data_IF_235894176119
#
_entry.id   IF_235894176119
#
_cell.length_a   1.000
_cell.length_b   1.000
_cell.length_c   1.000
_cell.angle_alpha   90.00
_cell.angle_beta   90.00
_cell.angle_gamma   90.00
#
_symmetry.space_group_name_H-M   'P 1'
#
loop_
_entity.id
_entity.type
_entity.pdbx_description
1 polymer ?
#
# COMPACT_ATOMS: atom_id res chain seq x y z
N UNK A 1 -7.27 9.21 18.25
CA UNK A 1 -5.94 8.83 17.87
C UNK A 1 -6.17 8.80 16.19
N UNK A 2 -5.72 10.45 15.81
CA UNK A 2 -5.79 10.76 14.84
C UNK A 2 -5.02 10.00 13.35
N UNK A 3 -5.50 8.83 12.72
CA UNK A 3 -4.69 8.43 11.58
C UNK A 3 -4.09 9.27 10.97
N UNK A 4 -2.81 9.18 10.86
CA UNK A 4 -1.73 10.50 10.00
C UNK A 4 -2.01 9.78 8.73
N UNK A 5 -3.15 10.53 7.91
CA UNK A 5 -2.60 10.17 6.18
C UNK A 5 -1.65 11.18 6.04
N UNK A 6 -0.80 10.50 5.15
CA UNK A 6 0.09 11.36 3.87
C UNK A 6 -0.18 11.72 2.72
N UNK A 7 1.15 12.35 2.04
CA UNK A 7 0.64 12.60 0.66
C UNK A 7 1.38 11.52 -0.39
N UNK A 8 0.94 11.41 -1.80
CA UNK A 8 1.85 10.02 -2.09
C UNK A 8 3.03 10.12 -2.63
N UNK A 9 3.53 11.82 -2.58
CA UNK A 9 4.21 12.42 -2.87
C UNK A 9 5.45 11.53 -1.69
N UNK A 10 5.43 11.95 -0.36
CA UNK A 10 6.08 11.54 0.71
C UNK A 10 6.38 9.95 0.58
N UNK A 11 5.22 8.98 0.53
CA UNK A 11 5.41 7.92 0.36
C UNK A 11 6.33 7.18 -0.44
N UNK A 12 7.36 6.39 0.27
CA UNK A 12 8.84 5.50 -0.02
C UNK A 12 8.09 4.35 -0.54
N UNK A 13 7.18 3.79 0.33
CA UNK A 13 6.46 2.61 0.49
C UNK A 13 5.33 2.61 1.42
N UNK A 14 4.12 2.05 0.68
CA UNK A 14 3.29 2.71 1.90
C UNK A 14 1.66 1.90 0.72
N UNK A 15 0.41 2.03 0.93
CA UNK A 15 -0.64 2.10 0.67
C UNK A 15 -1.68 2.85 1.01
N UNK A 16 -2.87 2.75 -0.18
CA UNK A 16 -3.87 3.65 -0.08
C UNK A 16 -5.40 2.93 0.38
N UNK A 17 -6.02 2.89 0.91
CA UNK A 17 -7.61 2.11 1.74
C UNK A 17 -7.85 1.72 0.03
N UNK A 18 -8.08 2.74 -0.68
CA UNK A 18 -8.84 2.23 -2.04
C UNK A 18 -7.98 1.39 -3.06
N UNK A 19 -7.31 0.54 -2.43
CA UNK A 19 -6.71 -0.29 -3.30
C UNK A 19 -5.37 -0.06 -4.29
N UNK A 20 -4.57 1.12 -3.76
CA UNK A 20 -3.79 1.54 -4.34
C UNK A 20 -1.80 1.54 -3.15
N UNK A 21 -0.76 1.14 -3.92
CA UNK A 21 0.45 0.81 -3.58
C UNK A 21 1.46 1.53 -4.23
N UNK A 22 2.20 2.50 -3.53
CA UNK A 22 3.35 2.32 -3.78
C UNK A 22 4.61 1.95 -3.36
N UNK A 23 5.65 1.43 -3.67
CA UNK A 23 6.74 0.94 -3.28
C UNK A 23 7.63 1.27 -4.69
N UNK A 24 8.23 2.72 -3.82
CA UNK A 24 9.49 2.93 -4.58
C UNK A 24 10.71 2.65 -4.71
N UNK A 25 11.00 1.58 -3.92
CA UNK A 25 11.96 0.46 -4.03
C UNK A 25 11.99 -0.90 -4.95
N UNK A 26 10.71 -1.18 -5.25
CA UNK A 26 10.46 -2.31 -6.76
C UNK A 26 10.84 -1.87 -7.95
N UNK A 27 11.04 -2.47 -8.68
CA UNK A 27 11.12 -2.48 -10.29
C UNK A 27 10.25 -1.21 -10.45
N UNK A 28 10.97 -0.42 -11.80
CA UNK A 28 9.77 0.49 -12.16
C UNK A 28 8.37 0.11 -12.56
N UNK A 29 8.16 -0.64 -13.10
CA UNK A 29 7.03 -1.52 -13.75
C UNK A 29 6.01 -1.79 -11.92
N UNK A 30 6.32 -1.90 -11.03
CA UNK A 30 5.66 -2.48 -9.91
C UNK A 30 5.85 -1.17 -8.92
N UNK A 31 6.45 0.01 -9.16
CA UNK A 31 6.52 1.21 -8.75
C UNK A 31 4.64 1.80 -7.59
N UNK A 32 4.41 1.56 -8.71
CA UNK A 32 2.82 2.32 -8.30
C UNK A 32 2.22 1.04 -9.37
N UNK A 33 1.10 0.26 -8.10
CA UNK A 33 -0.16 -0.36 -8.53
C UNK A 33 -1.19 -0.31 -7.62
N UNK A 34 -2.40 -0.49 -8.60
CA UNK A 34 -3.87 -0.47 -8.21
C UNK A 34 -4.06 -1.94 -8.03
N UNK A 35 -4.78 -2.86 -6.58
CA UNK A 35 -5.17 -3.72 -6.67
C UNK A 35 -6.74 -3.85 -6.51
N UNK A 36 -7.15 -5.03 -6.35
CA UNK A 36 -8.83 -5.01 -6.70
C UNK A 36 -8.48 -5.56 -4.50
N UNK A 37 -9.70 -4.55 -3.90
CA UNK A 37 -9.80 -5.03 -2.53
C UNK A 37 -10.54 -5.53 -2.27
N UNK A 38 -10.66 -6.78 -1.91
CA UNK A 38 -12.03 -7.67 -1.91
C UNK A 38 -12.33 -8.21 -0.24
N UNK A 39 -13.06 -8.22 0.00
CA UNK A 39 -13.47 -8.12 1.47
C UNK A 39 -12.46 -9.56 2.27
N UNK A 40 -12.19 -9.21 3.64
CA UNK A 40 -11.43 -9.77 3.87
C UNK A 40 -9.97 -9.41 4.18
N UNK A 41 -9.26 -7.87 3.48
CA UNK A 41 -8.08 -7.43 3.43
C UNK A 41 -7.38 -8.10 2.54
N UNK A 42 -8.31 -8.29 1.48
CA UNK A 42 -7.13 -9.07 0.11
C UNK A 42 -7.12 -8.96 -0.50
N UNK A 43 -5.92 -8.35 -1.11
CA UNK A 43 -5.86 -7.66 -2.60
C UNK A 43 -5.33 -8.32 -3.50
N UNK A 44 -5.62 -8.23 -4.58
CA UNK A 44 -5.52 -9.26 -5.74
C UNK A 44 -5.54 -8.53 -7.03
N UNK A 45 -5.05 -9.20 -8.23
CA UNK A 45 -4.85 -8.50 -9.96
C UNK A 45 -4.56 -7.08 -9.70
N UNK A 46 -3.21 -7.24 -9.18
CA UNK A 46 -2.11 -5.59 -9.65
C UNK A 46 -2.09 -5.38 -10.65
N UNK A 47 -2.31 -4.18 -11.21
CA UNK A 47 -2.13 -3.46 -12.30
C UNK A 47 -1.39 -1.92 -12.09
N UNK A 48 -0.23 -1.87 -13.12
CA UNK A 48 0.66 -0.75 -13.13
C UNK A 48 -0.21 0.52 -13.49
N UNK A 49 0.39 1.51 -12.71
CA UNK A 49 -0.61 2.47 -12.79
C UNK A 49 0.50 3.77 -12.65
N UNK A 50 0.28 5.22 -13.36
CA UNK A 50 0.58 6.31 -13.42
C UNK A 50 0.69 7.31 -12.27
N UNK A 51 1.54 7.62 -11.92
CA UNK A 51 1.65 8.32 -10.40
C UNK A 51 0.35 9.69 -10.51
N UNK A 52 0.01 10.20 -11.55
CA UNK A 52 -0.92 10.97 -11.71
C UNK A 52 -2.24 10.05 -11.54
N UNK A 53 -2.63 8.88 -11.81
CA UNK A 53 -3.59 8.14 -11.09
C UNK A 53 -3.66 7.60 -9.88
N UNK A 54 -2.68 8.39 -8.95
CA UNK A 54 -3.11 7.96 -7.62
C UNK A 54 -3.96 9.18 -6.98
N UNK A 55 -4.01 8.72 -5.58
CA UNK A 55 -4.81 9.65 -5.15
C UNK A 55 -3.80 10.77 -4.17
N UNK A 56 -3.88 12.04 -4.05
CA UNK A 56 -2.81 12.92 -3.59
C UNK A 56 -2.61 12.29 -1.94
N UNK A 57 -3.66 12.41 -1.64
CA UNK A 57 -3.78 12.08 0.31
C UNK A 57 -3.99 11.05 0.33
N UNK A 58 -4.28 11.00 1.72
CA UNK A 58 -5.22 9.41 2.35
C UNK A 58 -4.25 8.39 3.17
N UNK A 59 -2.54 8.38 2.23
CA UNK A 59 -1.52 7.42 2.56
C UNK A 59 -1.20 6.61 3.76
N UNK A 60 -1.09 5.99 3.59
CA UNK A 60 -0.95 4.89 5.01
C UNK A 60 0.96 4.46 4.67
N UNK A 61 1.79 5.14 5.47
CA UNK A 61 3.42 4.89 5.30
C UNK A 61 3.63 3.86 5.45
N UNK A 62 4.20 2.77 5.19
CA UNK A 62 4.75 1.66 5.75
C UNK A 62 6.78 1.74 5.82
N UNK A 63 7.25 1.21 6.67
CA UNK A 63 8.86 1.25 6.63
C UNK A 63 9.32 0.13 5.67
N UNK A 64 8.77 -1.21 5.54
CA UNK A 64 8.58 -2.14 4.28
C UNK A 64 7.37 -2.88 4.73
N UNK A 65 6.95 -3.72 2.87
CA UNK A 65 6.08 -4.26 3.31
C UNK A 65 6.36 -5.91 4.17
N UNK A 66 6.50 -5.77 4.77
CA UNK A 66 6.51 -7.20 5.54
C UNK A 66 5.79 -8.39 5.41
N UNK A 67 6.07 -8.68 4.02
CA UNK A 67 5.57 -10.18 3.41
C UNK A 67 5.42 -11.58 4.59
N UNK A 68 6.57 -11.16 5.11
CA UNK A 68 5.99 -12.69 6.66
C UNK A 68 4.41 -12.31 7.17
N UNK A 69 4.22 -13.75 6.66
CA UNK A 69 3.39 -14.19 7.39
C UNK A 69 3.59 -14.74 8.51
N UNK A 70 3.30 -13.86 9.91
CA UNK A 70 3.17 -14.05 11.37
C UNK A 70 2.92 -12.96 11.91
N UNK A 71 1.62 -13.11 12.36
CA UNK A 71 1.49 -12.05 13.67
C UNK A 71 -0.04 -12.82 14.04
N UNK A 72 0.12 -13.88 14.16
CA UNK A 72 -0.47 -15.23 15.28
C UNK A 72 0.61 -15.43 16.53
N UNK A 73 0.32 -13.97 17.17
CA UNK A 73 1.17 -14.35 18.14
C UNK A 73 -0.02 -13.49 19.38
N UNK A 74 -1.11 -13.91 19.59
CA UNK A 74 -1.47 -13.63 21.36
C UNK A 74 -1.77 -15.36 21.62
N UNK A 75 -1.14 -15.33 22.83
CA UNK A 75 -1.20 -15.67 24.11
C UNK A 75 -1.69 -17.25 24.05
N UNK A 76 -1.00 -17.90 24.70
CA UNK A 76 -1.30 -19.41 25.00
C UNK A 76 0.53 -19.55 25.40
#
# INVERSE_FOLDING_TARGET
MTEVCFEATEIEIGFHPDGYRIDKTASPMNRYTKWDVLSGSRWVNPRSVCFDSLPSSGWIKKDRFDWDRRSMESIG
#
